data_IF_833289309186
#
_entry.id   IF_833289309186
#
_cell.length_a   1.000
_cell.length_b   1.000
_cell.length_c   1.000
_cell.angle_alpha   90.00
_cell.angle_beta   90.00
_cell.angle_gamma   90.00
#
_symmetry.space_group_name_H-M   'P 1'
#
loop_
_entity.id
_entity.type
_entity.pdbx_description
1 polymer ?
#
# COMPACT_ATOMS: atom_id res chain seq x y z
N UNK A 1 3.26 -25.40 -27.40
CA UNK A 1 2.26 -24.27 -27.00
C UNK A 1 2.00 -24.50 -25.69
N UNK A 2 2.94 -23.15 -25.58
CA UNK A 2 2.35 -22.34 -24.02
C UNK A 2 1.62 -21.51 -23.87
N UNK A 3 0.57 -22.10 -23.18
CA UNK A 3 -0.85 -21.00 -23.00
C UNK A 3 -0.45 -20.76 -21.61
N UNK A 4 -0.43 -19.05 -21.90
CA UNK A 4 -0.61 -18.12 -20.90
C UNK A 4 -1.79 -17.46 -20.32
N UNK A 5 -2.34 -18.10 -19.39
CA UNK A 5 -3.50 -17.72 -18.69
C UNK A 5 -3.44 -16.33 -18.38
N UNK A 6 -4.06 -15.44 -18.70
CA UNK A 6 -4.17 -13.87 -17.95
C UNK A 6 -6.31 -13.49 -17.97
N UNK A 7 -5.58 -12.80 -16.84
CA UNK A 7 -7.45 -13.07 -15.98
C UNK A 7 -8.05 -11.64 -15.84
N UNK A 8 -8.41 -10.82 -16.46
CA UNK A 8 -8.97 -9.06 -16.31
C UNK A 8 -10.11 -9.08 -15.76
N UNK A 9 -10.28 -9.14 -14.58
CA UNK A 9 -11.63 -8.38 -13.94
C UNK A 9 -12.01 -6.85 -14.10
N UNK A 10 -12.74 -6.06 -15.04
CA UNK A 10 -12.44 -4.35 -15.14
C UNK A 10 -13.97 -4.29 -14.49
N UNK A 11 -14.30 -3.75 -13.53
CA UNK A 11 -15.30 -2.88 -12.98
C UNK A 11 -14.86 -1.76 -12.70
N UNK A 12 -15.53 -0.69 -13.87
CA UNK A 12 -15.47 0.90 -14.09
C UNK A 12 -16.44 1.16 -13.40
N UNK A 13 -16.61 2.38 -12.19
CA UNK A 13 -17.47 3.15 -11.68
C UNK A 13 -15.92 4.11 -11.44
N UNK A 14 -16.19 5.63 -11.67
CA UNK A 14 -15.12 6.31 -12.23
C UNK A 14 -14.49 7.15 -10.70
N UNK A 15 -12.88 8.01 -10.99
CA UNK A 15 -12.59 8.56 -12.43
C UNK A 15 -11.71 8.06 -13.38
N UNK A 16 -11.41 7.73 -14.28
CA UNK A 16 -10.06 7.63 -14.54
C UNK A 16 -9.51 9.16 -14.98
N UNK A 17 -8.59 9.81 -14.44
CA UNK A 17 -7.62 10.33 -14.75
C UNK A 17 -6.74 10.18 -15.57
N UNK A 18 -7.01 9.48 -17.04
CA UNK A 18 -5.93 9.36 -18.31
C UNK A 18 -4.65 9.74 -18.10
N UNK A 19 -3.52 9.87 -17.77
CA UNK A 19 -1.92 10.21 -17.99
C UNK A 19 -0.94 8.65 -17.99
N UNK A 20 -1.26 8.35 -19.58
CA UNK A 20 -0.14 8.31 -20.20
C UNK A 20 0.72 9.03 -20.41
N UNK A 21 1.78 9.63 -20.09
CA UNK A 21 2.76 10.44 -20.30
C UNK A 21 4.32 9.20 -20.54
N UNK A 22 4.73 8.75 -20.99
CA UNK A 22 5.99 8.19 -21.44
C UNK A 22 6.86 9.47 -20.85
N UNK A 23 7.90 9.76 -19.92
CA UNK A 23 8.61 10.42 -19.47
C UNK A 23 9.86 10.71 -20.78
N UNK A 24 9.64 11.27 -21.46
CA UNK A 24 10.32 11.79 -22.64
C UNK A 24 11.35 12.85 -21.72
N UNK A 25 12.57 12.45 -21.36
CA UNK A 25 13.19 13.85 -20.45
C UNK A 25 13.29 14.74 -21.76
N UNK A 26 12.42 15.97 -21.25
CA UNK A 26 11.94 17.21 -21.99
C UNK A 26 12.45 17.93 -20.57
N UNK A 27 13.66 18.43 -20.46
CA UNK A 27 13.72 19.71 -19.70
C UNK A 27 12.92 20.86 -19.53
N UNK A 28 11.95 20.59 -18.81
CA UNK A 28 10.90 21.93 -18.26
C UNK A 28 11.75 22.77 -17.53
N UNK A 29 12.26 24.05 -17.98
CA UNK A 29 13.42 25.37 -17.54
C UNK A 29 12.04 26.07 -17.40
N UNK A 30 11.78 25.97 -16.07
CA UNK A 30 10.80 27.25 -14.96
C UNK A 30 9.42 26.90 -15.40
N UNK A 31 8.78 26.88 -14.41
CA UNK A 31 8.07 27.42 -13.35
C UNK A 31 8.32 27.28 -11.59
N UNK A 32 8.49 28.18 -11.45
CA UNK A 32 9.59 28.55 -10.05
C UNK A 32 7.93 28.95 -9.53
N UNK A 33 7.02 27.76 -8.93
CA UNK A 33 6.24 28.25 -8.27
C UNK A 33 6.66 27.69 -6.73
N UNK A 34 7.68 28.02 -6.39
CA UNK A 34 8.15 27.99 -4.69
C UNK A 34 7.46 28.88 -4.24
N UNK A 35 6.16 28.83 -3.62
CA UNK A 35 5.52 29.32 -2.91
C UNK A 35 6.00 28.19 -1.50
N UNK A 36 7.13 28.73 -1.30
CA UNK A 36 7.79 27.67 -0.27
C UNK A 36 6.60 27.63 1.19
N UNK A 37 6.38 26.70 1.55
CA UNK A 37 5.81 26.76 2.84
C UNK A 37 7.55 26.61 3.52
N UNK A 38 7.56 27.64 4.06
CA UNK A 38 8.78 27.70 5.33
C UNK A 38 8.60 25.84 5.76
N UNK A 39 9.68 25.27 6.00
CA UNK A 39 9.93 24.01 6.58
C UNK A 39 9.28 23.64 7.56
N UNK A 40 8.84 24.42 8.18
CA UNK A 40 7.79 24.35 9.40
C UNK A 40 6.03 24.74 8.80
N UNK A 41 5.71 23.41 9.81
CA UNK A 41 3.94 23.38 9.44
C UNK A 41 3.18 24.55 9.92
N UNK A 42 3.78 25.61 10.40
CA UNK A 42 3.48 26.84 10.22
C UNK A 42 2.34 27.56 9.87
N UNK A 43 2.57 27.86 8.11
CA UNK A 43 1.55 28.22 7.64
C UNK A 43 0.51 27.07 7.22
N UNK A 44 0.26 25.67 7.63
CA UNK A 44 -0.77 24.88 6.94
C UNK A 44 -1.91 25.20 8.06
N UNK A 45 -3.40 25.42 7.14
CA UNK A 45 -4.68 25.51 7.44
C UNK A 45 -5.43 24.16 7.33
N UNK A 46 -5.30 23.56 9.10
CA UNK A 46 -6.32 22.37 8.11
C UNK A 46 -7.79 22.87 8.76
N UNK A 47 -8.88 22.07 7.87
CA UNK A 47 -10.00 22.50 7.75
C UNK A 47 -10.76 21.87 9.30
N UNK A 48 -10.51 21.29 9.87
CA UNK A 48 -11.02 20.74 11.33
C UNK A 48 -9.26 20.96 12.31
N UNK A 49 -9.95 21.44 13.38
CA UNK A 49 -8.90 21.13 14.77
C UNK A 49 -8.71 19.25 14.95
N UNK A 50 -10.14 18.79 15.03
CA UNK A 50 -9.30 17.29 14.57
C UNK A 50 -8.53 16.68 14.19
N UNK A 51 -8.41 17.21 12.56
CA UNK A 51 -7.32 16.77 11.58
C UNK A 51 -6.11 17.11 12.01
N UNK A 52 -6.18 18.86 12.79
CA UNK A 52 -4.99 19.37 13.29
C UNK A 52 -4.20 18.56 14.23
N UNK A 53 -5.21 18.43 15.20
CA UNK A 53 -4.79 17.51 16.39
C UNK A 53 -3.67 16.22 16.39
N UNK A 54 -4.74 15.26 15.04
CA UNK A 54 -4.25 13.90 14.76
C UNK A 54 -2.81 13.99 14.16
N UNK A 55 -2.65 15.48 13.26
CA UNK A 55 -1.47 15.38 12.23
C UNK A 55 -0.39 15.41 13.32
N UNK A 56 -0.48 16.65 14.40
CA UNK A 56 -0.03 17.19 15.65
C UNK A 56 1.02 15.82 16.16
N UNK A 57 -0.11 14.82 16.80
CA UNK A 57 0.07 13.55 17.03
C UNK A 57 0.91 12.42 16.58
N UNK A 58 0.52 12.42 15.24
CA UNK A 58 1.68 11.56 14.09
C UNK A 58 2.41 12.13 13.90
N UNK A 59 3.20 13.53 13.91
CA UNK A 59 4.17 14.23 13.42
C UNK A 59 5.44 13.92 15.02
N UNK A 60 4.81 14.16 16.13
CA UNK A 60 5.56 13.86 17.20
C UNK A 60 5.57 12.62 17.19
N UNK A 61 4.64 11.74 17.32
CA UNK A 61 5.08 9.90 17.44
C UNK A 61 6.46 9.70 16.48
N UNK A 62 6.21 10.19 14.97
CA UNK A 62 7.02 9.82 14.30
C UNK A 62 8.69 10.48 14.56
N UNK A 63 9.14 11.87 15.02
CA UNK A 63 9.64 12.51 15.29
C UNK A 63 10.78 11.61 16.35
N UNK A 64 9.76 11.16 17.61
CA UNK A 64 10.34 10.66 18.79
C UNK A 64 10.55 9.30 18.75
N UNK A 65 10.22 8.70 17.68
CA UNK A 65 10.38 7.43 16.97
C UNK A 65 11.63 7.26 15.98
N UNK A 66 12.35 8.79 16.12
CA UNK A 66 13.55 8.70 15.07
C UNK A 66 14.82 9.24 15.68
N UNK A 67 15.97 9.44 15.24
CA UNK A 67 17.24 9.80 15.80
C UNK A 67 17.96 10.29 15.03
N UNK A 68 18.94 10.86 15.16
CA UNK A 68 20.34 11.69 14.44
C UNK A 68 20.90 10.54 13.42
N UNK A 69 20.45 8.78 13.42
CA UNK A 69 21.14 8.52 11.91
C UNK A 69 19.60 7.95 11.30
N UNK A 70 18.66 8.88 11.11
CA UNK A 70 17.24 9.14 10.25
C UNK A 70 17.88 10.29 9.13
N UNK A 71 17.93 9.84 8.11
CA UNK A 71 18.21 11.45 7.07
C UNK A 71 16.76 11.76 7.30
N UNK A 72 16.31 12.97 7.54
CA UNK A 72 15.58 13.30 6.97
C UNK A 72 15.16 14.67 5.72
N UNK A 73 14.11 14.70 4.98
CA UNK A 73 13.87 15.65 3.73
C UNK A 73 12.68 16.37 4.52
N UNK A 74 12.56 17.74 4.46
CA UNK A 74 11.99 18.98 4.85
C UNK A 74 10.65 18.45 4.07
N UNK A 75 9.17 19.23 4.58
CA UNK A 75 8.25 19.35 3.80
C UNK A 75 8.28 19.92 2.89
N UNK A 76 7.98 18.94 1.29
CA UNK A 76 7.93 19.50 0.30
C UNK A 76 6.45 19.05 -0.28
N UNK A 77 6.04 19.65 -1.49
CA UNK A 77 5.36 19.70 -2.35
C UNK A 77 5.96 18.42 -3.24
N UNK A 78 4.72 17.24 -3.49
CA UNK A 78 5.06 16.18 -4.17
C UNK A 78 3.17 16.08 -5.17
N UNK A 79 3.38 16.75 -6.32
CA UNK A 79 1.75 17.39 -6.48
C UNK A 79 0.78 17.64 -5.79
N UNK A 80 0.21 16.86 -5.42
CA UNK A 80 -1.36 17.23 -4.45
C UNK A 80 -1.25 16.96 -2.92
N UNK A 81 0.05 16.59 -2.83
CA UNK A 81 0.57 16.27 -0.79
C UNK A 81 1.70 17.04 -0.71
N UNK A 82 1.78 17.48 0.55
CA UNK A 82 2.72 18.32 0.69
C UNK A 82 3.12 17.30 2.22
N UNK A 83 4.42 16.87 2.04
CA UNK A 83 5.05 15.40 2.30
C UNK A 83 6.06 15.71 3.51
N UNK A 84 6.46 15.27 4.47
CA UNK A 84 8.21 15.19 5.26
C UNK A 84 8.17 13.79 5.44
N UNK A 85 9.31 13.39 5.02
CA UNK A 85 10.40 11.53 4.50
C UNK A 85 11.38 12.13 5.98
N UNK A 86 11.00 11.07 6.53
CA UNK A 86 12.31 10.37 7.42
C UNK A 86 12.66 8.84 6.70
N UNK A 87 13.94 8.47 6.51
CA UNK A 87 14.21 7.51 6.01
C UNK A 87 15.93 6.94 6.62
N UNK A 88 16.11 5.94 6.49
CA UNK A 88 17.65 5.32 6.97
C UNK A 88 17.68 3.72 6.33
N UNK A 89 18.90 3.47 6.29
CA UNK A 89 19.01 2.06 5.38
C UNK A 89 20.06 1.46 6.63
N UNK A 90 19.79 0.20 6.97
CA UNK A 90 20.55 -0.25 8.15
C UNK A 90 21.98 -0.55 7.87
N UNK A 91 22.77 -0.62 6.21
CA UNK A 91 23.84 -0.62 6.04
C UNK A 91 24.01 0.83 5.40
N UNK A 92 25.52 1.14 5.24
CA UNK A 92 26.47 2.04 4.82
C UNK A 92 26.41 2.00 3.85
N UNK A 93 25.65 3.28 3.17
CA UNK A 93 25.70 2.92 1.66
C UNK A 93 24.60 4.76 1.39
N UNK A 94 24.42 5.15 0.24
CA UNK A 94 23.78 6.92 -0.06
C UNK A 94 22.14 5.93 -0.38
N UNK A 95 21.47 6.50 0.77
CA UNK A 95 20.42 5.73 0.33
C UNK A 95 19.93 7.49 0.42
N UNK A 96 18.56 7.71 -0.31
CA UNK A 96 18.22 9.04 -0.35
C UNK A 96 16.36 8.70 -0.02
N UNK A 97 15.54 9.57 -0.03
CA UNK A 97 14.33 9.24 0.83
C UNK A 97 13.22 8.71 -0.38
N UNK A 98 14.05 9.55 -1.89
CA UNK A 98 13.06 9.15 -3.00
C UNK A 98 13.05 7.68 -3.84
N UNK A 99 13.82 6.82 -3.17
CA UNK A 99 13.54 5.26 -3.52
C UNK A 99 12.45 4.26 -3.43
N UNK A 100 11.85 4.16 -2.88
CA UNK A 100 10.48 3.76 -2.38
C UNK A 100 9.65 2.79 -3.74
N UNK A 101 10.03 2.54 -4.61
CA UNK A 101 9.80 1.40 -5.50
C UNK A 101 9.70 0.44 -5.62
N UNK A 102 11.75 -0.04 -4.93
CA UNK A 102 12.20 -1.65 -4.94
C UNK A 102 12.30 -1.29 -3.12
N UNK A 103 11.53 -1.63 -2.77
CA UNK A 103 11.67 -2.03 -1.01
C UNK A 103 12.31 -3.34 -0.68
N UNK A 104 13.47 -3.44 -0.50
CA UNK A 104 14.48 -4.60 0.22
C UNK A 104 14.76 -4.08 1.27
N UNK A 105 16.14 -5.22 1.89
CA UNK A 105 16.27 -5.64 3.52
C UNK A 105 16.96 -3.99 4.12
N UNK A 106 16.91 -3.81 5.49
CA UNK A 106 17.49 -3.12 5.79
C UNK A 106 16.71 -1.61 5.78
N UNK A 107 15.88 -1.40 4.50
CA UNK A 107 15.06 -0.64 4.57
C UNK A 107 14.15 0.47 5.38
N UNK A 108 14.43 1.19 6.20
CA UNK A 108 13.24 1.77 7.15
C UNK A 108 12.93 3.06 6.44
N UNK A 109 11.46 3.44 6.69
CA UNK A 109 11.36 4.69 6.12
C UNK A 109 10.07 5.21 6.91
N UNK A 110 9.87 6.47 7.13
CA UNK A 110 8.38 6.94 7.74
C UNK A 110 7.96 8.38 6.96
N UNK A 111 7.01 8.67 6.35
CA UNK A 111 6.24 9.34 5.91
C UNK A 111 5.27 10.15 6.23
N UNK A 112 5.13 11.08 6.43
CA UNK A 112 3.70 11.93 6.67
C UNK A 112 3.54 13.28 5.65
N UNK A 113 2.32 13.25 5.07
CA UNK A 113 2.06 14.00 4.47
C UNK A 113 0.40 14.43 4.77
N UNK A 114 -0.02 15.45 4.16
CA UNK A 114 -0.93 16.18 3.94
C UNK A 114 -1.41 16.88 3.10
N UNK A 115 -2.84 16.39 2.29
CA UNK A 115 -3.01 17.25 0.96
C UNK A 115 -3.79 18.28 0.81
N UNK A 116 -3.84 18.54 -0.54
CA UNK A 116 -4.32 20.19 -0.12
C UNK A 116 -4.84 20.59 -2.07
N UNK A 117 -5.92 21.27 -2.64
CA UNK A 117 -5.52 21.85 -3.72
C UNK A 117 -4.84 22.85 -3.93
N UNK A 118 -3.88 22.92 -4.98
CA UNK A 118 -2.75 23.93 -4.83
C UNK A 118 -3.75 25.61 -5.22
N UNK A 119 -4.92 25.84 -5.85
CA UNK A 119 -6.08 27.25 -5.61
C UNK A 119 -6.19 27.05 -4.04
N UNK A 120 -6.06 25.99 -2.75
CA UNK A 120 -6.51 26.74 -1.34
C UNK A 120 -5.83 26.65 -0.81
N UNK A 121 -4.52 26.59 -1.04
CA UNK A 121 -3.38 26.90 0.06
C UNK A 121 -3.22 27.80 0.32
N UNK A 122 -3.26 28.06 1.69
CA UNK A 122 -2.58 27.11 2.46
C UNK A 122 -3.89 26.25 3.21
N UNK A 123 -4.83 26.22 2.59
CA UNK A 123 -5.87 25.24 3.40
C UNK A 123 -5.53 23.48 2.59
N UNK A 124 -5.57 22.87 4.02
CA UNK A 124 -5.40 21.31 3.49
C UNK A 124 -6.46 21.09 4.15
N UNK A 125 -6.39 19.43 3.91
CA UNK A 125 -7.49 18.17 3.81
C UNK A 125 -6.56 17.41 3.77
N UNK A 126 -7.51 16.13 4.29
CA UNK A 126 -6.65 14.92 4.40
C UNK A 126 -5.51 14.92 4.65
N UNK A 127 -5.02 13.75 5.73
CA UNK A 127 -3.57 13.12 6.20
C UNK A 127 -3.07 11.80 6.04
N UNK A 128 -2.20 11.92 5.56
CA UNK A 128 -1.68 10.24 5.50
C UNK A 128 -0.34 10.04 5.83
N UNK A 129 0.13 8.85 5.78
CA UNK A 129 1.24 8.18 6.44
C UNK A 129 1.24 6.73 5.62
N UNK A 130 2.72 6.88 5.52
CA UNK A 130 3.15 6.14 4.95
C UNK A 130 4.25 5.07 5.90
N UNK A 131 4.62 4.05 6.04
CA UNK A 131 6.45 3.86 6.65
C UNK A 131 6.01 1.88 6.47
N UNK A 132 7.86 1.85 6.40
CA UNK A 132 7.78 0.56 6.22
C UNK A 132 9.61 0.43 6.93
N UNK A 133 9.47 -0.41 7.49
CA UNK A 133 10.47 -1.41 8.14
C UNK A 133 10.93 -2.82 8.07
N UNK A 134 12.32 -2.85 7.50
CA UNK A 134 12.50 -4.51 7.10
C UNK A 134 13.80 -4.80 7.71
N UNK A 135 14.11 -5.92 8.16
CA UNK A 135 15.09 -6.79 8.62
C UNK A 135 16.51 -6.44 7.78
N UNK A 136 17.56 -6.69 8.01
CA UNK A 136 18.97 -6.76 7.20
C UNK A 136 18.88 -7.66 7.04
N UNK A 137 18.64 -8.98 7.50
CA UNK A 137 18.40 -10.50 7.46
C UNK A 137 17.28 -10.96 7.35
N UNK A 138 17.21 -12.46 6.97
CA UNK A 138 16.24 -13.11 6.97
C UNK A 138 15.28 -12.85 8.05
N UNK A 139 13.77 -12.37 7.49
CA UNK A 139 12.47 -12.23 8.59
C UNK A 139 11.34 -12.06 7.79
N UNK A 140 10.65 -11.13 8.37
CA UNK A 140 9.66 -10.35 8.30
C UNK A 140 9.71 -8.81 8.23
N UNK A 141 9.70 -8.08 7.73
CA UNK A 141 9.26 -6.77 7.51
C UNK A 141 7.80 -6.50 7.39
N UNK A 142 7.23 -5.16 7.52
CA UNK A 142 6.01 -4.70 7.58
C UNK A 142 6.16 -3.23 6.30
N UNK A 143 5.14 -3.14 5.94
CA UNK A 143 4.39 -2.04 5.28
C UNK A 143 3.52 -1.46 5.69
N UNK A 144 3.49 -0.06 6.07
CA UNK A 144 1.97 0.37 6.92
C UNK A 144 1.41 1.83 5.83
N UNK A 145 0.05 1.57 5.30
CA UNK A 145 -0.37 2.91 4.42
C UNK A 145 -1.26 3.43 5.04
N UNK A 146 -1.69 4.80 5.40
CA UNK A 146 -2.90 5.16 6.37
C UNK A 146 -2.86 6.79 5.30
N UNK A 147 -4.62 6.66 5.30
CA UNK A 147 -5.21 7.69 4.63
C UNK A 147 -6.57 8.10 5.35
N UNK A 148 -6.89 9.47 6.00
CA UNK A 148 -8.12 9.87 6.05
C UNK A 148 -8.34 11.29 5.77
N UNK A 149 -9.88 11.72 5.53
CA UNK A 149 -10.16 13.05 4.49
C UNK A 149 -9.64 13.07 3.68
N UNK A 150 -9.12 12.25 3.03
CA UNK A 150 -8.87 12.59 1.34
C UNK A 150 -10.01 12.14 0.41
N UNK A 151 -11.00 11.65 0.88
CA UNK A 151 -12.00 11.71 -0.45
C UNK A 151 -12.46 12.03 -1.57
N UNK A 152 -11.88 12.96 -1.31
CA UNK A 152 -11.94 13.87 -2.78
C UNK A 152 -10.59 13.63 -3.97
N UNK A 153 -9.48 13.26 -3.77
CA UNK A 153 -8.58 12.38 -3.87
C UNK A 153 -8.10 10.57 -4.06
N UNK A 154 -8.31 10.89 -2.98
CA UNK A 154 -7.92 9.12 -2.74
C UNK A 154 -9.17 8.69 -1.53
N UNK A 155 -9.11 7.27 -1.74
CA UNK A 155 -10.69 6.98 -0.80
C UNK A 155 -9.73 6.52 0.53
N UNK A 156 -10.12 6.86 1.56
CA UNK A 156 -9.97 6.33 2.83
C UNK A 156 -9.65 4.68 2.80
N UNK A 157 -8.27 4.88 3.65
CA UNK A 157 -7.49 3.44 3.31
C UNK A 157 -6.77 3.20 4.77
N UNK A 158 -6.91 2.00 5.15
CA UNK A 158 -5.63 1.52 5.93
C UNK A 158 -4.98 0.29 5.33
N UNK A 159 -3.83 0.44 5.28
CA UNK A 159 -2.95 -0.88 4.76
C UNK A 159 -1.46 -1.30 5.77
N UNK A 160 -1.99 -2.70 6.13
CA UNK A 160 -0.75 -3.09 6.75
C UNK A 160 0.19 -4.18 5.67
N UNK A 161 1.03 -4.29 5.21
CA UNK A 161 1.63 -5.61 4.51
C UNK A 161 3.04 -6.00 4.96
N UNK A 162 2.66 -7.36 5.29
CA UNK A 162 3.94 -8.19 5.65
C UNK A 162 4.87 -8.54 4.44
N UNK A 163 6.02 -8.33 4.79
CA UNK A 163 7.33 -8.77 3.49
C UNK A 163 7.74 -9.73 4.14
N UNK A 164 8.07 -11.08 3.79
CA UNK A 164 9.07 -11.94 3.75
C UNK A 164 10.51 -11.83 3.09
N UNK A 165 11.57 -11.74 3.77
CA UNK A 165 12.64 -11.83 2.88
C UNK A 165 13.56 -13.14 3.42
N UNK A 166 13.89 -13.92 2.51
CA UNK A 166 14.84 -15.10 2.79
C UNK A 166 16.29 -14.81 3.28
N UNK A 167 17.41 -15.55 3.27
CA UNK A 167 19.00 -14.96 3.39
C UNK A 167 19.32 -14.54 2.16
N UNK A 168 19.21 -14.94 0.96
CA UNK A 168 19.78 -15.23 -0.33
C UNK A 168 18.99 -13.51 -1.27
N UNK A 169 18.01 -13.22 -0.81
CA UNK A 169 17.28 -12.10 -1.97
C UNK A 169 17.47 -10.76 -1.41
N UNK A 170 17.20 -10.24 -2.13
CA UNK A 170 17.42 -8.56 -1.67
C UNK A 170 15.84 -8.13 -1.48
N UNK A 171 15.45 -8.69 -2.71
CA UNK A 171 13.97 -8.67 -2.42
C UNK A 171 12.48 -9.51 -1.74
N UNK A 172 11.39 -8.74 -1.45
CA UNK A 172 10.22 -9.77 -0.71
C UNK A 172 10.14 -11.50 -1.80
N UNK A 173 10.51 -12.32 -1.04
CA UNK A 173 10.16 -13.64 -1.44
C UNK A 173 8.34 -13.73 -1.19
N UNK A 174 7.73 -13.50 -0.55
CA UNK A 174 6.36 -13.69 0.21
C UNK A 174 5.66 -11.99 0.21
N UNK A 175 4.78 -12.15 0.64
CA UNK A 175 3.62 -10.97 1.41
C UNK A 175 2.26 -11.78 1.75
N UNK A 176 1.71 -10.73 2.92
CA UNK A 176 0.70 -10.67 3.84
C UNK A 176 -0.01 -9.37 3.31
N UNK A 177 -0.96 -9.25 2.67
CA UNK A 177 -1.56 -7.34 2.98
C UNK A 177 -2.39 -7.47 4.00
N UNK A 178 -2.66 -7.25 4.90
CA UNK A 178 -3.98 -6.69 5.36
C UNK A 178 -4.41 -5.39 5.06
N UNK A 179 -5.11 -4.92 4.10
CA UNK A 179 -5.98 -3.93 4.09
C UNK A 179 -6.78 -3.56 3.77
N UNK A 180 -7.68 -2.53 2.88
CA UNK A 180 -8.80 -2.41 2.33
C UNK A 180 -8.77 -2.73 1.12
N UNK A 181 -7.97 -2.99 0.74
CA UNK A 181 -7.20 -2.81 -1.05
C UNK A 181 -6.41 -3.88 -1.15
N UNK A 182 -7.10 -5.52 -1.93
CA UNK A 182 -6.69 -6.41 -1.90
C UNK A 182 -7.21 -6.68 -3.37
N UNK A 183 -5.68 -6.89 -4.13
CA UNK A 183 -6.19 -7.38 -5.45
C UNK A 183 -5.59 -8.76 -5.61
N UNK A 184 -6.71 -9.24 -6.38
CA UNK A 184 -6.17 -11.02 -6.80
C UNK A 184 -6.25 -10.91 -8.17
N UNK A 185 -4.91 -11.29 -8.74
CA UNK A 185 -4.99 -11.83 -9.96
C UNK A 185 -4.87 -13.96 -9.83
N UNK A 186 -5.63 -14.53 -10.35
CA UNK A 186 -5.57 -15.85 -10.41
C UNK A 186 -4.83 -15.82 -11.90
N UNK A 187 -3.01 -15.81 -11.89
CA UNK A 187 -2.34 -16.24 -13.11
C UNK A 187 -0.88 -16.99 -12.19
N UNK A 188 -0.18 -17.46 -13.71
CA UNK A 188 1.32 -18.11 -13.01
C UNK A 188 2.01 -16.94 -12.97
N UNK A 189 1.72 -15.39 -13.35
CA UNK A 189 2.59 -14.61 -13.17
C UNK A 189 1.83 -13.25 -12.82
N UNK A 190 2.45 -12.90 -11.72
CA UNK A 190 2.08 -11.83 -10.63
C UNK A 190 1.90 -10.24 -11.40
N UNK A 191 0.91 -9.93 -11.12
CA UNK A 191 0.18 -8.65 -10.63
C UNK A 191 -1.38 -8.48 -10.87
N UNK A 192 -1.50 -7.11 -10.50
CA UNK A 192 -2.59 -6.52 -9.51
C UNK A 192 -3.38 -6.11 -10.36
N UNK A 193 -4.92 -6.52 -9.78
CA UNK A 193 -6.05 -5.89 -9.16
C UNK A 193 -7.11 -5.41 -8.36
N UNK A 194 -7.47 -4.10 -7.88
CA UNK A 194 -8.03 -3.47 -6.16
C UNK A 194 -9.09 -3.89 -6.18
N UNK A 195 -9.53 -4.80 -5.50
CA UNK A 195 -10.89 -4.72 -4.61
C UNK A 195 -11.00 -3.97 -2.99
N UNK A 196 -11.83 -3.21 -3.34
CA UNK A 196 -12.11 -1.96 -1.87
C UNK A 196 -12.96 -2.51 -0.99
N UNK A 197 -12.98 -2.41 0.31
CA UNK A 197 -13.60 -2.68 1.64
C UNK A 197 -14.18 -1.37 1.99
N UNK A 198 -15.34 -1.08 1.78
CA UNK A 198 -15.96 0.29 2.00
C UNK A 198 -16.91 0.01 3.59
N UNK A 199 -16.20 -0.67 4.59
CA UNK A 199 -17.35 -0.67 5.32
C UNK A 199 -17.32 0.18 6.64
N UNK A 200 -16.15 0.16 7.15
CA UNK A 200 -15.78 0.41 8.44
C UNK A 200 -15.44 2.29 8.55
N UNK A 201 -15.06 2.86 9.78
CA UNK A 201 -14.29 3.75 9.88
C UNK A 201 -12.63 3.27 10.25
N UNK A 202 -12.07 4.35 9.20
CA UNK A 202 -9.76 3.57 9.54
C UNK A 202 -10.13 3.95 10.69
N UNK A 203 -10.42 4.50 11.86
CA UNK A 203 -10.14 4.75 12.87
C UNK A 203 -10.39 3.91 13.41
N UNK A 204 -11.45 3.17 13.47
CA UNK A 204 -12.62 1.88 14.47
C UNK A 204 -11.69 0.81 13.75
N UNK A 205 -10.68 0.86 12.67
CA UNK A 205 -9.97 -0.51 12.40
C UNK A 205 -8.86 -0.72 12.82
N UNK A 206 -7.60 0.88 13.16
CA UNK A 206 -6.54 1.06 13.54
C UNK A 206 -6.35 0.66 15.18
N UNK A 207 -7.46 1.29 15.76
CA UNK A 207 -7.76 0.59 17.31
C UNK A 207 -7.83 -0.98 17.50
N UNK A 208 -8.65 -2.03 16.37
CA UNK A 208 -8.42 -3.12 16.54
C UNK A 208 -7.37 -3.50 16.51
N UNK A 209 -6.44 -3.12 15.50
CA UNK A 209 -5.05 -3.47 15.13
C UNK A 209 -4.18 -3.43 16.64
N UNK A 210 -4.44 -2.12 17.15
CA UNK A 210 -2.96 -1.42 18.23
C UNK A 210 -3.75 -2.01 19.55
N UNK A 211 -4.89 -2.76 19.92
CA UNK A 211 -5.39 -3.78 21.38
C UNK A 211 -4.81 -4.03 22.00
N UNK A 212 -3.86 -5.21 21.12
CA UNK A 212 -3.13 -6.38 21.55
C UNK A 212 -3.04 -7.73 20.48
N UNK A 213 -2.23 -8.04 20.50
CA UNK A 213 -1.68 -9.19 20.06
C UNK A 213 -3.07 -10.10 19.11
N UNK A 214 -3.15 -10.57 20.24
CA UNK A 214 -4.50 -11.11 20.39
C UNK A 214 -5.93 -10.49 19.39
N UNK A 215 -5.77 -9.41 19.54
CA UNK A 215 -6.67 -8.44 18.57
C UNK A 215 -6.41 -8.42 17.21
N UNK A 216 -4.83 -7.94 16.86
CA UNK A 216 -4.49 -7.81 15.62
C UNK A 216 -5.25 -9.26 15.39
N UNK A 217 -4.57 -10.20 15.47
CA UNK A 217 -4.71 -11.71 15.15
C UNK A 217 -6.23 -12.20 14.30
N UNK A 218 -7.09 -12.03 15.59
CA UNK A 218 -8.34 -11.90 15.38
C UNK A 218 -9.13 -10.96 13.97
N UNK A 219 -8.44 -9.87 13.90
CA UNK A 219 -8.41 -9.16 13.05
C UNK A 219 -8.31 -9.42 11.47
N UNK A 220 -6.64 -9.65 11.28
CA UNK A 220 -6.17 -9.95 10.23
C UNK A 220 -6.73 -11.51 9.99
N UNK A 221 -7.30 -12.89 10.66
CA UNK A 221 -7.53 -13.73 10.50
C UNK A 221 -9.37 -13.46 9.61
N UNK A 222 -9.81 -12.55 10.60
CA UNK A 222 -11.08 -11.92 9.96
C UNK A 222 -11.09 -11.40 8.80
N UNK A 223 -10.22 -10.96 8.29
CA UNK A 223 -9.61 -9.54 6.66
C UNK A 223 -9.21 -10.87 5.63
N UNK A 224 -8.74 -12.11 6.52
CA UNK A 224 -8.14 -12.95 5.58
C UNK A 224 -9.22 -14.25 4.74
N UNK A 225 -10.35 -14.08 5.63
CA UNK A 225 -11.67 -14.84 5.31
C UNK A 225 -12.80 -14.11 4.76
N UNK A 226 -12.31 -12.58 4.92
CA UNK A 226 -13.41 -11.86 4.11
C UNK A 226 -12.69 -11.75 2.45
N UNK A 227 -11.58 -12.05 2.36
CA UNK A 227 -11.18 -11.83 1.16
C UNK A 227 -11.41 -13.49 1.00
N UNK A 228 -11.09 -14.44 1.14
CA UNK A 228 -11.21 -15.65 0.68
C UNK A 228 -12.57 -15.85 0.34
N UNK A 229 -13.97 -15.46 1.17
CA UNK A 229 -15.13 -15.30 0.80
C UNK A 229 -15.86 -14.61 -0.37
N UNK A 230 -14.58 -13.41 -0.72
CA UNK A 230 -14.77 -12.32 -2.13
C UNK A 230 -14.28 -13.51 -3.21
N UNK A 231 -13.06 -14.17 -3.25
CA UNK A 231 -12.40 -14.74 -4.20
C UNK A 231 -13.39 -15.94 -4.76
N UNK A 232 -13.85 -16.74 -3.75
CA UNK A 232 -14.67 -17.33 -4.28
C UNK A 232 -16.23 -17.11 -4.49
N UNK A 233 -16.74 -16.24 -4.22
CA UNK A 233 -17.83 -15.81 -4.48
C UNK A 233 -17.87 -14.77 -5.93
N UNK A 234 -16.89 -14.30 -6.46
CA UNK A 234 -16.16 -14.03 -7.68
C UNK A 234 -15.85 -15.03 -8.63
N UNK A 235 -15.70 -16.27 -8.12
CA UNK A 235 -15.08 -17.48 -8.93
C UNK A 235 -16.65 -18.01 -9.16
N UNK A 236 -17.51 -18.19 -8.34
CA UNK A 236 -18.72 -18.93 -8.16
C UNK A 236 -19.96 -18.22 -9.24
N UNK A 237 -19.63 -17.02 -9.07
CA UNK A 237 -20.59 -16.22 -10.00
C UNK A 237 -20.07 -15.68 -11.20
N UNK A 238 -18.72 -16.68 -11.57
CA UNK A 238 -18.41 -16.37 -13.10
C UNK A 238 -17.61 -15.25 -13.66
N UNK A 239 -17.66 -14.23 -12.87
CA UNK A 239 -17.20 -12.89 -12.98
C UNK A 239 -15.73 -13.20 -13.42
N UNK A 240 -14.90 -14.39 -12.99
CA UNK A 240 -13.81 -14.36 -13.49
C UNK A 240 -13.15 -14.86 -14.86
N UNK A 241 -12.68 -14.22 -15.74
CA UNK A 241 -12.36 -14.77 -17.08
C UNK A 241 -11.13 -15.03 -17.60
N UNK A 242 -10.27 -15.86 -18.30
CA UNK A 242 -9.72 -16.56 -19.01
C UNK A 242 -9.69 -15.17 -20.26
N UNK A 243 -8.70 -14.26 -20.59
CA UNK A 243 -8.06 -14.04 -21.61
C UNK A 243 -6.77 -14.20 -22.41
N UNK A 244 -7.53 -14.25 -23.58
CA UNK A 244 -6.55 -14.96 -24.22
C UNK A 244 -6.24 -13.72 -25.49
N UNK A 245 -4.95 -13.43 -25.20
CA UNK A 245 -3.47 -12.59 -26.28
C UNK A 245 -3.40 -12.96 -27.26
N UNK A 246 -2.90 -11.92 -28.30
CA UNK A 246 -2.24 -12.03 -29.62
C UNK A 246 -0.85 -12.32 -29.56
N UNK A 247 0.33 -11.69 -30.17
CA UNK A 247 1.27 -11.63 -29.78
C UNK A 247 1.87 -10.35 -29.82
N UNK A 248 2.84 -10.74 -28.55
CA UNK A 248 3.83 -9.50 -28.06
C UNK A 248 5.14 -9.12 -29.04
N UNK A 249 4.61 -7.99 -29.67
CA UNK A 249 5.79 -7.03 -30.65
C UNK A 249 6.57 -6.97 -30.51
N UNK A 250 7.15 -7.17 -28.92
CA UNK A 250 8.42 -6.24 -28.09
C UNK A 250 8.63 -5.06 -27.97
N UNK A 251 7.83 -4.00 -28.46
CA UNK A 251 7.72 -2.62 -28.36
C UNK A 251 7.31 -1.89 -27.03
N UNK A 252 7.21 -2.90 -25.96
CA UNK A 252 6.85 -2.10 -24.66
C UNK A 252 4.86 -2.24 -24.44
N UNK A 253 4.41 -2.34 -25.49
CA UNK A 253 3.06 -2.57 -25.49
C UNK A 253 2.67 -4.08 -24.96
N UNK A 254 2.02 -4.24 -23.90
CA UNK A 254 1.66 -5.42 -23.55
C UNK A 254 0.48 -6.10 -24.83
N UNK A 255 0.66 -7.42 -25.12
CA UNK A 255 -0.40 -7.89 -26.41
C UNK A 255 -1.78 -7.89 -26.14
N UNK A 256 -2.75 -7.42 -27.19
CA UNK A 256 -3.89 -6.92 -27.34
C UNK A 256 -4.64 -8.44 -26.60
N UNK A 257 -5.93 -8.19 -26.20
CA UNK A 257 -6.64 -9.29 -25.55
C UNK A 257 -7.44 -9.60 -27.01
N UNK A 258 -7.13 -10.68 -27.47
CA UNK A 258 -7.72 -11.17 -28.70
C UNK A 258 -9.00 -12.16 -28.55
N UNK A 259 -9.34 -12.35 -27.12
CA UNK A 259 -10.66 -13.14 -27.24
C UNK A 259 -10.65 -13.32 -25.74
N UNK A 260 -12.13 -13.44 -24.79
CA UNK A 260 -12.07 -13.26 -23.51
C UNK A 260 -13.62 -14.29 -23.22
N UNK A 261 -13.18 -14.97 -22.08
CA UNK A 261 -13.96 -16.40 -21.80
C UNK A 261 -14.26 -16.66 -20.17
N UNK A 262 -15.67 -16.90 -19.82
CA UNK A 262 -15.24 -17.86 -18.91
C UNK A 262 -14.94 -18.84 -18.57
N UNK A 263 -14.42 -19.14 -16.91
CA UNK A 263 -13.67 -20.20 -16.52
C UNK A 263 -15.07 -21.65 -17.06
N UNK A 264 -14.27 -22.45 -17.17
CA UNK A 264 -14.85 -23.45 -17.11
C UNK A 264 -15.39 -24.26 -15.79
N UNK A 265 -15.96 -25.90 -15.54
CA UNK A 265 -16.36 -26.02 -14.21
C UNK A 265 -15.11 -27.01 -13.83
N UNK A 266 -14.33 -27.02 -15.03
CA UNK A 266 -12.78 -27.74 -14.15
C UNK A 266 -12.01 -26.90 -13.65
N UNK A 267 -11.78 -26.16 -14.28
CA UNK A 267 -10.71 -24.75 -14.26
C UNK A 267 -11.41 -23.88 -12.93
N UNK A 268 -12.61 -23.70 -12.82
CA UNK A 268 -13.33 -23.44 -11.34
C UNK A 268 -12.60 -24.10 -10.43
N UNK A 269 -13.06 -25.66 -10.24
CA UNK A 269 -12.64 -26.34 -8.84
C UNK A 269 -11.18 -26.18 -9.08
N UNK A 270 -10.62 -26.11 -10.10
CA UNK A 270 -9.00 -26.13 -9.89
C UNK A 270 -8.55 -24.90 -8.69
N UNK A 271 -9.58 -23.57 -9.49
CA UNK A 271 -9.25 -22.41 -9.09
C UNK A 271 -9.39 -22.14 -7.30
N UNK A 272 -11.31 -22.65 -7.10
CA UNK A 272 -11.16 -23.15 -5.75
C UNK A 272 -10.37 -23.39 -5.04
N UNK A 273 -9.49 -24.97 -5.34
CA UNK A 273 -8.67 -25.33 -4.66
C UNK A 273 -7.45 -24.55 -4.67
N UNK A 274 -6.93 -23.65 -5.67
CA UNK A 274 -5.88 -22.96 -5.42
C UNK A 274 -6.03 -21.99 -3.97
N UNK A 275 -7.36 -20.77 -4.60
CA UNK A 275 -7.47 -20.12 -3.51
C UNK A 275 -7.59 -20.66 -1.86
N UNK A 276 -8.40 -21.89 -2.10
CA UNK A 276 -8.52 -22.52 -0.40
C UNK A 276 -6.84 -22.71 0.47
N UNK A 277 -5.90 -23.45 -0.74
CA UNK A 277 -4.65 -23.32 -0.28
C UNK A 277 -3.83 -22.30 0.13
N UNK A 278 -4.14 -21.43 -0.69
CA UNK A 278 -3.42 -19.82 -0.18
C UNK A 278 -3.56 -18.95 0.95
N UNK A 279 -5.21 -19.24 0.73
CA UNK A 279 -6.01 -18.69 2.43
C UNK A 279 -5.29 -19.58 3.60
N UNK A 280 -5.63 -20.43 3.77
CA UNK A 280 -5.01 -21.43 4.75
C UNK A 280 -3.43 -21.35 4.95
N UNK A 281 -2.66 -20.84 3.62
CA UNK A 281 -1.31 -21.04 4.01
C UNK A 281 -1.07 -19.53 4.63
N UNK A 282 -1.95 -18.27 4.34
CA UNK A 282 -1.87 -17.16 4.95
C UNK A 282 -2.35 -17.32 6.29
N UNK A 283 -3.67 -17.85 6.64
CA UNK A 283 -3.57 -17.69 7.83
C UNK A 283 -3.04 -18.87 9.03
N UNK A 284 -2.39 -19.68 8.40
CA UNK A 284 -1.13 -20.51 9.02
C UNK A 284 0.03 -19.78 9.45
N UNK A 285 0.39 -19.11 8.59
CA UNK A 285 1.28 -17.84 8.79
C UNK A 285 0.83 -16.68 9.88
N UNK A 286 -0.12 -16.52 10.10
CA UNK A 286 -0.95 -15.23 10.98
C UNK A 286 -0.99 -15.47 12.40
N UNK A 287 -1.55 -16.95 12.21
CA UNK A 287 -1.02 -18.08 13.59
C UNK A 287 0.03 -18.20 14.02
N UNK A 288 0.95 -18.29 13.45
CA UNK A 288 2.74 -18.70 13.94
C UNK A 288 3.59 -17.26 14.28
N UNK A 289 3.06 -16.05 13.32
CA UNK A 289 3.98 -15.16 13.53
C UNK A 289 2.85 -14.08 14.57
N UNK A 290 1.65 -13.97 14.84
CA UNK A 290 1.29 -12.61 14.88
C UNK A 290 1.49 -11.79 16.07
N UNK A 291 2.46 -12.36 16.68
CA UNK A 291 3.46 -11.75 18.16
C UNK A 291 4.18 -11.38 17.63
N UNK A 292 4.72 -11.48 16.29
CA UNK A 292 5.74 -10.76 15.94
C UNK A 292 5.47 -9.59 14.69
N UNK A 293 4.26 -10.50 14.14
CA UNK A 293 3.52 -9.09 13.16
C UNK A 293 3.09 -8.10 13.83
N UNK A 294 2.64 -7.81 15.27
CA UNK A 294 1.88 -7.21 15.78
C UNK A 294 3.23 -6.41 16.61
N UNK A 295 4.80 -6.50 16.84
CA UNK A 295 5.58 -5.65 17.46
C UNK A 295 6.00 -5.03 16.02
N UNK A 296 6.19 -6.04 14.38
CA UNK A 296 6.49 -5.15 13.53
C UNK A 296 5.18 -4.03 13.00
N UNK A 297 4.11 -4.09 13.11
CA UNK A 297 3.43 -3.12 12.71
C UNK A 297 3.38 -1.95 13.97
N UNK A 298 3.53 -2.02 15.37
CA UNK A 298 3.85 -1.11 16.07
C UNK A 298 4.68 -0.53 16.11
N UNK A 299 6.07 -0.63 15.69
CA UNK A 299 6.92 -0.26 15.05
C UNK A 299 7.22 0.88 13.72
N UNK A 300 5.86 0.68 13.15
CA UNK A 300 5.69 1.68 12.28
C UNK A 300 4.34 2.73 11.97
N UNK A 301 3.64 1.50 12.88
CA UNK A 301 2.19 2.85 13.61
C UNK A 301 2.79 4.28 13.59
N UNK A 302 2.04 5.42 13.00
CA UNK A 302 2.67 6.90 13.33
C UNK A 302 1.10 6.97 15.26
N UNK A 303 0.62 6.02 15.20
CA UNK A 303 -0.34 6.19 16.37
C UNK A 303 -0.21 5.25 17.65
N UNK A 304 1.32 5.53 18.30
CA UNK A 304 1.05 4.78 19.55
C UNK A 304 0.98 5.94 20.54
N UNK A 305 0.25 5.22 21.34
CA UNK A 305 -0.47 6.78 22.44
C UNK A 305 -1.29 7.62 21.55
N UNK A 306 -2.31 7.31 20.79
CA UNK A 306 -2.95 8.37 20.37
C UNK A 306 -4.39 8.05 20.80
N UNK A 307 -4.64 6.41 21.56
CA UNK A 307 -5.99 5.98 21.61
C UNK A 307 -5.57 5.61 23.09
#
# INVERSE_FOLDING_TARGET
>A
MKIFLFVTCVVIIGAVVYGCSQIQNNNIVGVDNEKILDGTTRNIQFRTDKEKVRFQKMFDNINNSTDARWKTRPFESHGNFYKKQWCKRAEIGEFDCEQTNNITKGMMFKELSVLFYDKDLPVVFGIGSDALYTLVKSGWGVSFSYREYAESIFQKHTNITFLQFDEASEYPIDEIVLGTDRSYLVTENSDYSVVYNTGTSEQSELELYLKSPESFKNRALKIIDQHYQMVIGQINKNKIKIDEYGEYKDDGVPPPVISSRNLTNEEKRKALGVAKEYFDKEKSIIFDEYNNFYQLFKAVSPFENVF
#
